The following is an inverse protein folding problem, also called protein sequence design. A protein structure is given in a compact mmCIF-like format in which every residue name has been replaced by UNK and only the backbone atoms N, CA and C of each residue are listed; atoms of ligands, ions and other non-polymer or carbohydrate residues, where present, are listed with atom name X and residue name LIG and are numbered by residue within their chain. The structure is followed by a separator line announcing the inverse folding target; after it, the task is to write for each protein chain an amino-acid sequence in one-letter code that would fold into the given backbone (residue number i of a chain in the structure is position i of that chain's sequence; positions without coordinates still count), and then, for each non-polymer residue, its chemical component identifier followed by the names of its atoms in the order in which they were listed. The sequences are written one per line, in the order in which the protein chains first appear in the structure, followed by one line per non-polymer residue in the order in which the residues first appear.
data_IF_173299101755
#
_entry.id   IF_173299101755
#
_cell.length_a   1.000
_cell.length_b   1.000
_cell.length_c   1.000
_cell.angle_alpha   90.00
_cell.angle_beta   90.00
_cell.angle_gamma   90.00
#
_symmetry.space_group_name_H-M   'P 1'
#
loop_
_entity.id
_entity.type
_entity.pdbx_description
1 polymer ?
#
# COMPACT_ATOMS: atom_id res chain seq x y z
N UNK A 1 -24.12 11.74 -38.34
CA UNK A 1 -24.29 11.74 -37.04
C UNK A 1 -24.69 10.41 -36.41
N UNK A 2 -23.20 10.34 -35.87
CA UNK A 2 -23.83 9.28 -34.53
C UNK A 2 -22.45 9.41 -33.31
N UNK A 3 -22.52 9.88 -32.26
CA UNK A 3 -21.63 10.08 -31.44
C UNK A 3 -21.53 8.79 -30.33
N UNK A 4 -20.48 9.02 -29.42
CA UNK A 4 -20.14 8.28 -28.17
C UNK A 4 -19.77 6.78 -28.49
N UNK A 5 -18.09 6.52 -27.90
CA UNK A 5 -18.13 6.48 -26.59
C UNK A 5 -16.97 6.99 -26.19
N UNK A 6 -16.04 7.68 -25.35
CA UNK A 6 -14.60 8.12 -24.96
C UNK A 6 -14.55 6.54 -23.93
N UNK A 7 -13.54 5.89 -24.77
CA UNK A 7 -12.77 5.17 -24.07
C UNK A 7 -12.10 5.21 -22.78
N UNK A 8 -13.09 4.65 -21.74
CA UNK A 8 -12.27 4.13 -20.26
C UNK A 8 -10.68 4.27 -20.21
N UNK A 9 -10.07 5.20 -20.12
CA UNK A 9 -8.71 5.18 -19.41
C UNK A 9 -8.67 3.82 -18.16
N UNK A 10 -7.71 3.05 -18.83
CA UNK A 10 -6.82 2.31 -18.07
C UNK A 10 -6.05 3.61 -17.05
N UNK A 11 -6.24 3.61 -15.64
CA UNK A 11 -5.77 4.37 -14.83
C UNK A 11 -4.33 3.06 -14.73
N UNK A 12 -3.47 3.25 -15.77
CA UNK A 12 -2.28 3.55 -15.35
C UNK A 12 -1.88 3.86 -13.99
N UNK A 13 -1.83 3.29 -13.07
CA UNK A 13 -0.85 3.82 -11.94
C UNK A 13 0.30 4.38 -11.62
N UNK A 14 0.89 5.32 -12.46
CA UNK A 14 1.72 5.92 -12.55
C UNK A 14 2.20 6.43 -11.02
N UNK A 15 3.65 6.56 -11.05
CA UNK A 15 4.28 5.91 -9.34
C UNK A 15 4.19 7.71 -9.23
N UNK A 16 3.95 9.14 -10.34
CA UNK A 16 3.39 9.85 -10.00
C UNK A 16 2.37 10.51 -9.86
N UNK A 17 1.53 9.48 -10.25
CA UNK A 17 -0.24 9.84 -9.92
C UNK A 17 -0.63 9.53 -8.26
N UNK A 18 0.20 8.19 -7.55
CA UNK A 18 0.17 8.06 -6.58
C UNK A 18 1.21 8.83 -5.33
N UNK A 19 2.10 9.74 -5.59
CA UNK A 19 3.02 10.51 -5.72
C UNK A 19 1.61 11.84 -5.14
N UNK A 20 0.88 12.31 -6.04
CA UNK A 20 0.60 13.23 -6.29
C UNK A 20 -1.06 13.15 -4.53
N UNK A 21 -1.24 11.67 -5.04
CA UNK A 21 -2.69 11.32 -3.85
C UNK A 21 -1.85 11.14 -2.98
N UNK A 22 -0.75 11.45 -2.18
CA UNK A 22 0.09 11.25 -0.93
C UNK A 22 0.00 12.30 -0.68
N UNK A 23 0.43 13.32 -1.72
CA UNK A 23 0.64 14.65 -1.58
C UNK A 23 -0.33 15.72 -1.06
N UNK A 24 -1.85 15.43 -1.60
CA UNK A 24 -3.03 15.59 -1.56
C UNK A 24 -3.62 15.38 0.13
N UNK A 25 -3.58 14.27 -0.09
CA UNK A 25 -4.42 13.39 1.56
C UNK A 25 -3.28 13.46 2.58
N UNK A 26 -2.24 13.24 2.57
CA UNK A 26 -1.61 13.14 3.53
C UNK A 26 -0.86 14.25 4.51
N UNK A 27 -1.61 14.74 4.69
CA UNK A 27 -1.44 15.95 5.57
C UNK A 27 -0.85 16.05 7.00
N UNK A 28 -0.09 16.21 7.64
CA UNK A 28 0.26 16.08 9.69
C UNK A 28 -1.27 15.64 10.44
N UNK A 29 -0.98 14.22 10.83
CA UNK A 29 -2.60 13.93 11.43
C UNK A 29 -3.67 13.22 10.41
N UNK A 30 -2.92 12.70 9.41
CA UNK A 30 -3.92 12.60 8.25
C UNK A 30 -3.70 10.81 8.08
N UNK A 31 -4.80 10.48 7.46
CA UNK A 31 -4.29 8.87 7.32
C UNK A 31 -5.46 8.25 6.22
N UNK A 32 -4.41 7.13 5.02
CA UNK A 32 -5.66 7.04 3.86
C UNK A 32 -5.19 5.25 3.60
N UNK A 33 -6.84 4.57 4.01
CA UNK A 33 -6.84 3.35 3.67
C UNK A 33 -6.91 2.42 1.99
N UNK A 34 -6.13 1.73 1.61
CA UNK A 34 -5.97 1.04 0.30
C UNK A 34 -6.69 -0.71 0.72
N UNK A 35 -7.59 -0.60 -0.27
CA UNK A 35 -8.49 -2.64 -0.03
C UNK A 35 -7.86 -2.83 -1.30
N UNK A 36 -7.39 -4.48 -0.72
CA UNK A 36 -6.86 -5.47 -2.11
C UNK A 36 -8.10 -6.77 -1.63
N UNK A 37 -7.88 -7.75 -2.64
CA UNK A 37 -8.52 -9.09 -2.75
C UNK A 37 -7.50 -9.78 -1.58
N UNK A 38 -6.22 -9.05 -1.63
CA UNK A 38 -5.37 -10.05 -0.69
C UNK A 38 -5.43 -9.16 0.64
N UNK A 39 -5.95 -8.13 1.23
CA UNK A 39 -5.81 -7.76 2.49
C UNK A 39 -5.71 -6.08 1.97
N UNK A 40 -5.35 -5.36 3.12
CA UNK A 40 -5.52 -4.07 3.16
C UNK A 40 -4.53 -3.42 3.50
N UNK A 41 -4.04 -2.02 3.18
CA UNK A 41 -2.68 -1.59 3.36
C UNK A 41 -3.60 0.21 4.05
N UNK A 42 -2.82 0.62 5.55
CA UNK A 42 -3.64 1.53 6.00
C UNK A 42 -1.99 2.64 5.92
N UNK A 43 -2.08 3.62 5.51
CA UNK A 43 -0.99 4.64 5.72
C UNK A 43 -1.68 5.83 6.64
N UNK A 44 -0.45 6.22 7.43
CA UNK A 44 -0.42 7.50 8.51
C UNK A 44 0.32 8.17 8.49
N UNK A 45 0.67 9.58 8.36
CA UNK A 45 1.22 10.52 8.83
C UNK A 45 0.80 11.24 9.99
N UNK A 46 1.43 10.90 11.43
CA UNK A 46 1.28 11.47 12.62
C UNK A 46 1.32 13.16 12.78
N UNK A 47 1.43 13.63 14.06
CA UNK A 47 1.93 14.96 13.99
C UNK A 47 2.87 15.29 13.90
N UNK A 48 3.78 14.45 14.71
CA UNK A 48 5.28 14.40 14.91
C UNK A 48 5.65 14.47 13.26
N UNK A 49 5.01 14.14 12.31
CA UNK A 49 5.62 13.64 10.94
C UNK A 49 6.56 12.37 10.71
N UNK A 50 5.91 11.57 11.76
CA UNK A 50 6.20 10.08 11.55
C UNK A 50 5.08 9.08 10.60
N UNK A 51 5.77 8.58 9.92
CA UNK A 51 4.91 7.84 9.15
C UNK A 51 4.51 6.33 9.74
N UNK A 52 3.62 5.68 9.45
CA UNK A 52 3.72 4.83 10.29
C UNK A 52 2.53 3.63 8.78
N UNK A 53 2.90 2.83 8.21
CA UNK A 53 2.20 1.71 7.46
C UNK A 53 2.03 0.68 8.06
N UNK A 54 0.75 0.48 7.72
CA UNK A 54 0.23 -1.28 8.33
C UNK A 54 -0.59 -1.62 7.14
N UNK A 55 0.26 -3.31 6.84
CA UNK A 55 -0.49 -3.95 6.14
C UNK A 55 -1.20 -5.11 6.55
N UNK A 56 -2.47 -5.09 6.27
CA UNK A 56 -3.15 -6.71 6.94
C UNK A 56 -3.05 -7.54 5.68
N UNK A 57 -2.99 -8.61 6.50
CA UNK A 57 -2.53 -9.88 5.20
C UNK A 57 -3.88 -10.80 5.68
N UNK A 58 -5.18 -11.04 4.53
CA UNK A 58 -6.03 -12.17 4.97
C UNK A 58 -5.12 -13.63 5.16
N UNK A 59 -5.57 -14.28 6.20
CA UNK A 59 -5.49 -15.73 6.17
C UNK A 59 -5.93 -16.90 5.40
N UNK A 60 -6.48 -15.92 4.16
CA UNK A 60 -7.66 -17.40 3.39
C UNK A 60 -7.13 -16.53 2.23
N UNK A 61 -6.02 -15.16 1.92
CA UNK A 61 -5.32 -15.38 0.87
C UNK A 61 -4.16 -16.27 0.89
N UNK A 62 -4.20 -16.85 -0.70
CA UNK A 62 -3.13 -17.72 -1.27
C UNK A 62 -1.43 -17.24 -1.17
N UNK A 63 -1.54 -16.11 -0.86
CA UNK A 63 -0.76 -15.24 -1.21
C UNK A 63 -0.27 -14.69 0.14
N UNK A 64 -0.93 -15.26 1.19
CA UNK A 64 -0.03 -14.65 2.64
C UNK A 64 1.00 -14.78 3.00
N UNK A 65 1.79 -16.15 2.72
CA UNK A 65 3.16 -16.51 2.81
C UNK A 65 3.87 -15.45 1.84
N UNK A 66 4.01 -15.48 0.48
CA UNK A 66 4.90 -14.49 -0.66
C UNK A 66 4.98 -12.93 0.58
N UNK A 67 3.57 -12.47 0.82
CA UNK A 67 3.50 -11.09 0.77
C UNK A 67 4.27 -10.76 1.92
N UNK A 68 3.54 -12.00 3.15
CA UNK A 68 4.49 -11.71 4.66
C UNK A 68 6.02 -11.23 4.66
N UNK A 69 6.71 -12.68 3.85
CA UNK A 69 8.19 -12.20 3.36
C UNK A 69 8.81 -10.83 2.67
N UNK A 70 7.95 -10.50 1.41
CA UNK A 70 7.95 -9.17 1.07
C UNK A 70 8.08 -8.45 1.69
N UNK A 71 7.00 -8.22 2.70
CA UNK A 71 7.07 -7.40 3.72
C UNK A 71 8.17 -7.43 5.06
N UNK A 72 8.47 -8.51 5.48
CA UNK A 72 9.35 -8.35 6.35
C UNK A 72 10.84 -7.97 5.35
N UNK A 73 11.12 -8.40 4.41
CA UNK A 73 12.32 -8.03 3.53
C UNK A 73 12.23 -6.11 3.70
N UNK A 74 11.18 -5.77 3.85
CA UNK A 74 10.88 -4.27 4.08
C UNK A 74 11.04 -3.41 5.22
N UNK A 75 11.23 -4.54 6.06
CA UNK A 75 11.73 -4.43 7.88
C UNK A 75 10.45 -4.15 8.39
N UNK A 76 8.79 -4.51 7.61
CA UNK A 76 7.97 -4.89 8.57
C UNK A 76 7.92 -5.66 9.41
N UNK A 77 7.22 -5.57 10.73
CA UNK A 77 7.14 -7.10 11.92
C UNK A 77 5.91 -7.18 12.11
N UNK A 78 5.36 -8.29 12.48
CA UNK A 78 4.22 -8.69 12.29
C UNK A 78 3.56 -8.23 13.83
N UNK A 79 2.53 -7.13 13.81
CA UNK A 79 1.81 -6.42 15.22
C UNK A 79 1.09 -7.18 15.71
N UNK A 80 0.00 -7.52 14.83
CA UNK A 80 -0.98 -8.10 15.47
C UNK A 80 -1.49 -9.55 14.58
N UNK A 81 -2.70 -10.42 15.46
CA UNK A 81 -3.25 -10.98 14.67
C UNK A 81 -4.61 -10.63 15.11
N UNK A 82 -5.69 -10.55 14.08
CA UNK A 82 -7.14 -10.04 14.75
C UNK A 82 -8.14 -10.25 13.47
N UNK A 83 -9.40 -11.29 13.47
CA UNK A 83 -10.07 -11.11 13.12
C UNK A 83 -9.98 -12.17 11.49
N UNK A 84 -9.00 -12.52 11.29
CA UNK A 84 -9.01 -13.54 9.94
C UNK A 84 -7.88 -12.69 9.76
N UNK A 85 -7.06 -11.21 9.95
CA UNK A 85 -6.35 -10.82 9.29
C UNK A 85 -4.68 -11.01 10.03
N UNK A 86 -3.33 -11.00 8.82
CA UNK A 86 -2.48 -10.69 9.99
C UNK A 86 -1.44 -9.29 9.61
N UNK A 87 -1.48 -8.85 10.85
CA UNK A 87 -1.10 -7.27 10.76
C UNK A 87 0.68 -6.85 11.00
N UNK A 88 1.03 -6.75 9.79
CA UNK A 88 2.26 -5.87 9.55
C UNK A 88 2.47 -4.90 9.90
N UNK A 89 3.51 -4.42 10.44
CA UNK A 89 3.79 -2.55 10.83
C UNK A 89 5.62 -2.51 10.02
N UNK A 90 5.32 -0.80 9.88
CA UNK A 90 6.34 -0.14 9.18
C UNK A 90 6.40 0.94 10.34
N UNK A 91 7.19 1.30 10.96
CA UNK A 91 7.10 2.98 11.12
C UNK A 91 8.40 3.77 11.19
N UNK A 92 8.55 5.20 10.58
CA UNK A 92 9.30 5.94 10.89
C UNK A 92 9.94 6.11 12.25
N UNK A 93 8.85 6.27 13.10
CA UNK A 93 9.39 6.76 14.14
C UNK A 93 10.61 5.80 14.86
N UNK A 94 10.85 4.63 14.63
CA UNK A 94 11.83 3.70 15.41
C UNK A 94 13.33 3.87 14.52
N UNK A 95 13.75 4.77 13.38
CA UNK A 95 14.70 4.97 12.60
C UNK A 95 15.32 6.19 12.87
N UNK A 96 16.77 6.28 13.64
CA UNK A 96 17.16 7.16 13.98
C UNK A 96 17.52 8.52 13.18
N UNK A 97 17.67 7.94 11.62
CA UNK A 97 18.16 9.16 10.62
C UNK A 97 17.61 8.76 9.46
N UNK A 98 17.69 9.95 8.64
CA UNK A 98 16.66 10.57 7.81
C UNK A 98 15.48 10.81 7.30
N UNK A 99 15.00 11.63 6.26
CA UNK A 99 13.83 12.23 6.08
C UNK A 99 12.55 10.70 5.93
N UNK A 100 11.76 10.66 6.94
CA UNK A 100 10.99 9.91 6.78
C UNK A 100 9.87 9.57 6.08
N UNK A 101 9.23 10.93 4.95
CA UNK A 101 8.83 10.81 3.57
C UNK A 101 9.42 10.04 2.83
N UNK A 102 10.77 10.33 2.18
CA UNK A 102 11.26 9.52 0.64
C UNK A 102 11.59 7.69 1.19
N UNK A 103 11.60 7.41 2.57
CA UNK A 103 11.57 6.02 2.58
C UNK A 103 10.33 5.35 3.24
N UNK A 104 9.25 6.17 3.45
CA UNK A 104 8.07 5.60 3.71
C UNK A 104 7.24 6.04 2.36
N UNK A 105 7.32 7.16 1.18
CA UNK A 105 6.89 6.41 -0.08
C UNK A 105 7.72 5.90 -1.07
N UNK A 106 8.92 4.99 -0.52
CA UNK A 106 9.30 4.22 -1.39
C UNK A 106 9.16 2.65 -0.79
N UNK A 107 8.72 2.86 0.54
CA UNK A 107 8.07 1.77 1.25
C UNK A 107 7.04 1.17 0.72
N UNK A 108 5.84 2.26 0.61
CA UNK A 108 4.59 2.17 0.03
C UNK A 108 4.56 1.97 -0.76
N UNK A 109 5.40 2.33 -2.01
CA UNK A 109 5.26 1.92 -3.40
C UNK A 109 5.68 0.49 -3.67
N UNK A 110 6.43 0.17 -3.42
CA UNK A 110 6.94 -1.35 -3.06
C UNK A 110 6.00 -2.45 -2.46
N UNK A 111 5.23 -2.16 -1.22
CA UNK A 111 3.79 -2.86 -0.66
C UNK A 111 3.21 -3.04 -1.48
N UNK A 112 2.72 -1.54 -2.74
CA UNK A 112 1.52 -1.64 -3.07
C UNK A 112 2.01 -2.66 -4.23
N UNK A 113 2.97 -2.48 -5.18
CA UNK A 113 3.37 -3.35 -5.81
C UNK A 113 3.32 -4.88 -5.43
N UNK A 114 3.95 -4.94 -4.53
CA UNK A 114 3.42 -6.47 -3.71
C UNK A 114 2.41 -6.75 -3.80
N UNK A 115 0.97 -6.14 -3.47
CA UNK A 115 -0.38 -6.40 -3.75
C UNK A 115 -1.20 -6.40 -5.06
N UNK A 116 0.05 -5.57 -5.84
CA UNK A 116 -0.92 -5.85 -6.96
C UNK A 116 -0.42 -6.78 -8.09
N UNK A 117 0.63 -7.20 -7.98
CA UNK A 117 1.36 -8.13 -9.09
C UNK A 117 0.40 -9.89 -9.01
N UNK A 118 -0.91 -9.79 -8.38
CA UNK A 118 -1.62 -10.78 -8.47
C UNK A 118 -3.06 -10.42 -9.15
N UNK A 119 -3.28 -9.11 -10.59
CA UNK A 119 -4.37 -9.21 -11.48
C UNK A 119 -4.12 -10.45 -12.35
N UNK A 120 -5.45 -11.61 -12.01
CA UNK A 120 -5.54 -12.47 -13.22
C UNK A 120 -4.77 -12.44 -14.52
N UNK A 121 -4.73 -13.68 -15.19
CA UNK A 121 -4.18 -13.20 -16.64
C UNK A 121 -4.89 -12.88 -17.37
N UNK A 122 -5.39 -11.82 -18.42
CA UNK A 122 -6.00 -11.35 -19.23
C UNK A 122 -6.47 -12.31 -20.22
N UNK A 123 -7.42 -12.91 -20.19
CA UNK A 123 -8.42 -13.64 -21.32
C UNK A 123 -9.05 -12.92 -21.83
N UNK A 124 -8.17 -12.32 -23.11
CA UNK A 124 -9.18 -11.94 -24.62
C UNK A 124 -9.54 -13.05 -24.75
N UNK A 125 -10.79 -13.12 -25.17
CA UNK A 125 -11.36 -13.87 -26.06
C UNK A 125 -11.64 -13.28 -27.50
#
# INVERSE_FOLDING_TARGET
MTANAPVQRQETHDPMSMAGLLDSSLRPGGSIALTFSDGIVHVMLDQTGDWTITAGLSVLSDRLLPLTRSLEELGFFQAAEQGGMVYHLWTSALREHYSGRSKAEETLLRVLKSFQTSSVPSYIG
#
